data_IF_054304097932
#
_entry.id   IF_054304097932
#
_cell.length_a   1.000
_cell.length_b   1.000
_cell.length_c   1.000
_cell.angle_alpha   90.00
_cell.angle_beta   90.00
_cell.angle_gamma   90.00
#
_symmetry.space_group_name_H-M   'P 1'
#
loop_
_entity.id
_entity.type
_entity.pdbx_description
1 polymer ?
#
# COMPACT_ATOMS: atom_id res chain seq x y z
N UNK A 1 23.25 5.38 -14.54
CA UNK A 1 22.53 5.37 -13.40
C UNK A 1 21.29 4.39 -12.83
N UNK A 2 22.43 4.57 -11.41
CA UNK A 2 21.89 3.51 -10.41
C UNK A 2 20.38 3.41 -9.84
N UNK A 3 19.59 2.35 -9.80
CA UNK A 3 18.16 2.69 -9.08
C UNK A 3 18.04 1.93 -7.72
N UNK A 4 17.02 2.55 -7.23
CA UNK A 4 17.12 2.59 -5.84
C UNK A 4 15.17 2.48 -5.64
N UNK A 5 15.34 1.48 -4.94
CA UNK A 5 13.72 0.77 -5.13
C UNK A 5 13.44 1.06 -3.28
N UNK A 6 12.19 1.71 -3.21
CA UNK A 6 11.97 1.93 -1.74
C UNK A 6 10.55 1.48 -1.35
N UNK A 7 10.56 0.92 -0.31
CA UNK A 7 9.09 0.97 0.44
C UNK A 7 9.12 1.22 1.76
N UNK A 8 7.88 1.14 2.26
CA UNK A 8 7.91 2.09 3.85
C UNK A 8 6.63 1.63 4.30
N UNK A 9 6.19 0.55 5.26
CA UNK A 9 5.03 0.41 5.74
C UNK A 9 5.06 0.77 7.22
N UNK A 10 3.58 0.75 7.44
CA UNK A 10 3.42 0.63 8.99
C UNK A 10 2.18 -0.62 9.86
N UNK A 11 2.28 -1.40 10.19
CA UNK A 11 1.01 -1.97 10.96
C UNK A 11 0.54 -1.14 12.02
N UNK A 12 -0.88 -0.79 10.99
CA UNK A 12 -1.62 0.46 11.70
C UNK A 12 -0.93 1.89 11.77
N UNK A 13 -1.80 2.45 11.66
CA UNK A 13 -1.61 4.41 11.56
C UNK A 13 -1.85 5.41 12.53
N UNK A 14 -0.70 5.46 14.02
CA UNK A 14 0.38 5.12 13.62
C UNK A 14 0.49 3.11 14.27
N UNK A 15 1.89 2.72 14.20
CA UNK A 15 1.72 1.30 14.42
C UNK A 15 3.48 0.99 14.11
N UNK A 16 3.95 -0.26 14.71
CA UNK A 16 5.12 -0.65 14.21
C UNK A 16 5.45 -0.35 12.65
N UNK A 17 6.49 -0.12 12.38
CA UNK A 17 6.65 0.58 11.18
C UNK A 17 8.22 0.24 10.72
N UNK A 18 8.75 -0.05 9.46
CA UNK A 18 9.91 -0.04 9.07
C UNK A 18 10.35 0.26 7.61
N UNK A 19 11.22 0.82 6.95
CA UNK A 19 11.48 0.92 5.53
C UNK A 19 12.27 -0.28 5.23
N UNK A 20 12.14 -0.43 3.54
CA UNK A 20 13.20 -1.13 2.99
C UNK A 20 14.06 -0.33 1.56
N UNK A 21 14.98 -0.98 1.01
CA UNK A 21 15.67 0.07 0.08
C UNK A 21 16.45 -1.26 -0.55
N UNK A 22 16.04 -1.20 -1.91
CA UNK A 22 17.37 -2.19 -2.69
C UNK A 22 17.58 -1.54 -4.08
N UNK A 23 18.85 -1.42 -3.61
CA UNK A 23 19.61 -0.73 -4.28
C UNK A 23 20.29 -1.66 -5.85
N UNK A 24 20.17 -1.39 -7.17
CA UNK A 24 20.58 -1.98 -7.86
C UNK A 24 21.61 -1.69 -8.53
N UNK A 25 22.74 -1.66 -9.76
CA UNK A 25 23.33 -1.29 -11.17
C UNK A 25 22.38 -0.81 -12.16
N UNK A 26 22.99 -0.70 -13.64
CA UNK A 26 22.42 -0.38 -14.62
C UNK A 26 22.07 -1.85 -15.13
N UNK A 27 22.95 -2.93 -15.08
CA UNK A 27 22.81 -4.09 -15.34
C UNK A 27 21.67 -4.99 -14.76
N UNK A 28 21.20 -4.58 -13.75
CA UNK A 28 20.30 -5.08 -12.67
C UNK A 28 20.58 -5.85 -11.23
N UNK A 29 21.96 -5.55 -10.90
CA UNK A 29 22.76 -6.38 -10.15
C UNK A 29 22.44 -5.56 -8.61
N UNK A 30 22.20 -6.00 -7.79
CA UNK A 30 21.93 -5.77 -6.43
C UNK A 30 23.42 -5.08 -5.70
N UNK A 31 23.62 -3.77 -5.71
CA UNK A 31 24.50 -3.09 -5.09
C UNK A 31 23.90 -3.04 -3.45
N UNK A 32 23.30 -3.15 -2.88
CA UNK A 32 22.80 -2.82 -1.62
C UNK A 32 21.56 -3.16 -0.97
N UNK A 33 20.93 -3.47 -0.02
CA UNK A 33 19.75 -3.50 0.87
C UNK A 33 19.86 -3.09 1.78
N UNK A 34 19.30 -2.14 2.32
CA UNK A 34 18.79 -1.50 3.39
C UNK A 34 17.59 -1.82 3.80
N UNK A 35 17.59 -1.72 5.24
CA UNK A 35 16.18 -2.69 6.41
C UNK A 35 16.31 -1.81 7.50
N UNK A 36 15.26 -0.63 7.70
CA UNK A 36 15.21 0.23 9.03
C UNK A 36 14.14 0.16 10.10
N UNK A 37 14.17 -0.67 10.90
CA UNK A 37 13.07 -0.61 12.13
C UNK A 37 12.59 0.97 12.50
N UNK A 38 11.82 1.13 12.90
CA UNK A 38 11.05 2.28 12.72
C UNK A 38 10.66 2.67 14.24
N UNK A 39 10.39 1.94 15.25
CA UNK A 39 9.25 1.70 16.07
C UNK A 39 7.58 1.59 15.88
N UNK A 40 7.26 2.85 16.44
CA UNK A 40 5.90 3.23 16.18
C UNK A 40 6.27 4.40 14.86
N UNK A 41 5.59 4.40 13.84
CA UNK A 41 5.25 5.05 12.75
C UNK A 41 4.11 5.41 12.48
N UNK A 42 3.84 6.57 11.81
CA UNK A 42 2.70 6.37 10.35
C UNK A 42 3.71 6.04 8.97
N UNK A 43 2.67 5.32 8.21
CA UNK A 43 3.23 4.47 6.97
C UNK A 43 3.78 6.11 6.10
N UNK A 44 3.18 7.13 6.12
CA UNK A 44 4.16 8.11 5.24
C UNK A 44 5.31 8.45 5.82
N UNK A 45 5.97 8.81 7.30
CA UNK A 45 6.60 8.41 7.88
C UNK A 45 8.11 7.66 7.62
N UNK A 46 7.35 6.01 7.53
CA UNK A 46 8.10 5.36 6.96
C UNK A 46 8.77 5.37 5.61
N UNK A 47 7.70 5.52 4.83
CA UNK A 47 8.13 5.80 2.78
C UNK A 47 9.08 6.91 3.05
N UNK A 48 8.66 7.83 3.78
CA UNK A 48 9.77 9.47 3.74
C UNK A 48 11.22 9.04 4.28
N UNK A 49 11.41 7.59 5.08
CA UNK A 49 12.18 6.94 5.37
C UNK A 49 13.15 6.76 5.04
N UNK A 50 12.46 5.42 4.25
CA UNK A 50 13.18 4.83 3.01
C UNK A 50 13.94 5.94 1.85
N UNK A 51 13.02 6.77 1.50
CA UNK A 51 13.70 7.76 -0.07
C UNK A 51 14.84 8.30 1.11
N UNK A 52 14.61 8.97 2.66
CA UNK A 52 16.00 9.31 2.83
C UNK A 52 16.82 8.48 3.35
N UNK A 53 17.11 7.03 3.51
CA UNK A 53 17.51 6.44 3.43
C UNK A 53 19.06 5.65 2.03
N UNK A 54 17.68 5.65 1.20
CA UNK A 54 17.79 5.72 -0.80
C UNK A 54 19.22 6.75 -0.71
N UNK A 55 18.85 8.26 -0.41
CA UNK A 55 19.15 9.56 -0.73
C UNK A 55 20.53 9.49 0.23
N UNK A 56 21.12 8.82 1.22
CA UNK A 56 22.05 8.68 2.31
C UNK A 56 23.23 7.99 1.93
N UNK A 57 22.58 6.76 1.20
CA UNK A 57 23.08 6.05 0.65
C UNK A 57 24.25 6.28 -0.38
N UNK A 58 23.46 6.57 -1.54
CA UNK A 58 23.97 6.99 -2.59
C UNK A 58 24.89 8.18 -2.41
N UNK A 59 24.74 8.98 -2.05
CA UNK A 59 25.49 10.33 -1.61
C UNK A 59 26.88 9.76 -0.30
N UNK A 60 26.62 8.73 0.32
CA UNK A 60 28.17 8.14 0.65
C UNK A 60 28.82 7.04 0.13
N UNK A 61 28.30 6.57 -0.99
CA UNK A 61 29.04 6.17 -2.12
C UNK A 61 29.72 6.58 -3.14
N UNK A 62 29.37 8.28 -2.87
CA UNK A 62 29.61 8.91 -4.01
C UNK A 62 28.85 8.70 -5.57
N UNK A 63 27.68 8.06 -5.82
CA UNK A 63 27.06 7.88 -6.51
C UNK A 63 26.51 9.23 -6.83
N UNK A 64 26.60 10.22 -8.07
CA UNK A 64 26.13 11.88 -8.91
C UNK A 64 24.75 11.32 -8.59
N UNK A 65 24.22 10.49 -8.99
CA UNK A 65 22.75 10.62 -10.01
C UNK A 65 21.59 8.83 -9.62
N UNK A 66 20.94 9.30 -9.42
CA UNK A 66 19.52 7.78 -8.39
C UNK A 66 18.89 8.29 -9.07
N UNK A 67 18.09 7.20 -9.86
CA UNK A 67 16.62 6.53 -9.80
C UNK A 67 16.19 6.21 -8.25
N UNK A 68 15.21 7.02 -8.18
CA UNK A 68 14.18 6.13 -7.48
C UNK A 68 13.15 5.69 -7.70
N UNK A 69 12.16 4.92 -7.64
CA UNK A 69 11.20 3.58 -6.95
C UNK A 69 10.77 3.41 -6.32
N UNK A 70 9.09 3.95 -6.13
CA UNK A 70 8.63 4.18 -4.95
C UNK A 70 7.18 3.80 -5.95
N UNK A 71 5.93 2.78 -4.89
CA UNK A 71 4.73 2.71 -5.10
C UNK A 71 3.54 3.76 -4.57
N UNK A 72 4.41 4.51 -3.53
CA UNK A 72 3.75 5.45 -2.72
C UNK A 72 3.65 7.02 -4.34
N UNK A 73 2.61 7.04 -4.41
CA UNK A 73 2.29 8.51 -5.45
C UNK A 73 2.36 9.36 -4.86
N UNK A 74 1.97 9.60 -3.56
CA UNK A 74 1.81 10.71 -2.58
C UNK A 74 3.04 11.40 -2.35
N UNK A 75 4.03 10.26 -2.20
CA UNK A 75 5.52 10.50 -1.64
C UNK A 75 6.18 11.33 -3.07
N UNK A 76 5.83 10.46 -3.89
CA UNK A 76 6.80 11.07 -5.37
C UNK A 76 5.90 12.73 -5.74
N UNK A 77 4.56 13.05 -5.53
CA UNK A 77 3.86 13.94 -5.69
C UNK A 77 4.64 15.12 -4.86
N UNK A 78 5.09 14.85 -3.53
CA UNK A 78 5.53 15.89 -2.96
C UNK A 78 6.87 16.28 -3.32
N UNK A 79 7.62 15.31 -3.40
CA UNK A 79 9.23 14.79 -4.07
C UNK A 79 9.20 16.16 -5.09
N UNK A 80 8.04 15.35 -6.17
CA UNK A 80 8.17 16.72 -7.48
C UNK A 80 7.62 18.00 -7.66
N UNK A 81 7.33 18.38 -6.34
CA UNK A 81 6.45 19.47 -5.74
C UNK A 81 4.98 20.34 -6.30
N UNK A 82 4.83 19.09 -7.04
CA UNK A 82 3.33 19.02 -7.33
C UNK A 82 2.06 19.48 -6.15
N UNK A 83 2.50 18.49 -5.16
CA UNK A 83 1.46 18.38 -3.70
C UNK A 83 2.70 19.40 -2.50
N UNK A 84 1.71 19.89 -1.76
CA UNK A 84 1.86 20.19 -0.41
C UNK A 84 1.79 19.44 0.67
N UNK A 85 3.25 19.40 1.26
CA UNK A 85 3.27 18.46 2.50
C UNK A 85 2.16 19.63 3.70
N UNK A 86 1.46 19.04 4.46
CA UNK A 86 0.77 19.70 5.23
C UNK A 86 0.92 19.18 6.50
N UNK A 87 1.35 18.31 6.71
CA UNK A 87 1.63 17.44 8.53
C UNK A 87 3.47 17.97 8.74
N UNK A 88 3.52 18.62 10.15
CA UNK A 88 4.64 19.29 10.58
C UNK A 88 5.73 18.07 10.62
N UNK A 89 5.45 17.27 10.98
CA UNK A 89 6.40 16.09 10.83
C UNK A 89 7.00 15.45 9.51
N UNK A 90 6.19 15.38 8.15
CA UNK A 90 6.39 15.30 7.13
C UNK A 90 7.19 16.48 6.66
N UNK A 91 6.72 17.63 7.14
CA UNK A 91 7.57 18.65 6.60
C UNK A 91 8.89 18.84 6.77
N UNK A 92 9.61 18.12 7.88
CA UNK A 92 10.90 18.05 8.30
C UNK A 92 11.63 17.25 7.36
N UNK A 93 10.52 16.00 7.26
CA UNK A 93 11.23 14.73 6.25
C UNK A 93 11.66 15.23 4.72
N UNK A 94 10.61 15.64 4.43
CA UNK A 94 11.02 16.16 3.30
C UNK A 94 11.47 17.43 2.95
N UNK A 95 11.76 18.50 4.16
CA UNK A 95 13.00 19.34 3.90
C UNK A 95 14.21 18.40 3.72
N UNK A 96 14.38 17.25 5.00
CA UNK A 96 16.03 16.69 4.55
C UNK A 96 16.04 16.36 3.33
N UNK A 97 14.86 15.36 2.59
CA UNK A 97 15.30 14.79 1.35
C UNK A 97 15.43 15.38 0.23
N UNK A 98 14.98 16.65 0.52
CA UNK A 98 15.24 17.88 -0.37
C UNK A 98 16.53 18.27 -0.20
N UNK A 99 17.38 18.71 1.18
CA UNK A 99 18.49 19.14 1.15
C UNK A 99 19.68 17.97 0.75
N UNK A 100 18.35 16.91 0.16
CA UNK A 100 19.81 15.52 0.58
C UNK A 100 19.72 15.45 -1.03
N UNK A 101 18.79 15.68 -1.63
CA UNK A 101 18.62 15.91 -3.50
C UNK A 101 19.36 16.91 -3.73
N UNK A 102 19.65 17.90 -3.32
CA UNK A 102 20.56 19.00 -3.70
C UNK A 102 22.24 18.78 -3.59
N UNK A 103 22.15 17.74 -3.04
CA UNK A 103 23.85 17.47 -3.12
C UNK A 103 23.96 16.16 -4.14
N UNK A 104 23.43 15.60 -4.87
CA UNK A 104 23.21 14.68 -6.26
C UNK A 104 23.40 15.90 -7.39
N UNK A 105 24.33 15.54 -8.28
CA UNK A 105 23.91 16.28 -9.83
C UNK A 105 22.20 15.46 -10.11
N UNK A 106 21.66 14.51 -10.04
CA UNK A 106 20.19 14.36 -10.46
C UNK A 106 19.79 13.52 -9.47
N UNK A 107 18.13 13.55 -9.35
CA UNK A 107 17.55 12.79 -8.72
C UNK A 107 16.60 12.45 -9.73
N UNK A 108 15.83 10.97 -10.42
CA UNK A 108 14.78 11.30 -10.63
C UNK A 108 13.76 10.01 -9.99
N UNK A 109 12.29 10.59 -10.27
CA UNK A 109 11.86 9.80 -9.60
C UNK A 109 10.38 8.81 -10.38
N UNK A 110 10.36 7.73 -10.45
CA UNK A 110 9.38 6.76 -10.92
C UNK A 110 8.44 6.27 -10.02
N UNK A 111 7.29 6.04 -10.19
CA UNK A 111 6.18 5.50 -9.68
C UNK A 111 6.25 4.50 -10.64
N UNK A 112 6.07 2.87 -9.43
CA UNK A 112 6.40 1.45 -10.20
C UNK A 112 5.19 0.95 -9.75
N UNK A 113 4.55 -0.08 -9.76
CA UNK A 113 3.71 -1.07 -9.24
C UNK A 113 3.95 -1.78 -8.21
N UNK A 114 3.23 -2.00 -7.20
CA UNK A 114 4.08 -3.06 -6.27
C UNK A 114 4.12 -4.25 -6.22
N UNK A 115 4.04 -4.87 -6.98
CA UNK A 115 4.37 -5.85 -7.97
C UNK A 115 6.22 -5.92 -8.69
N UNK A 116 6.29 -4.92 -8.98
CA UNK A 116 8.00 -4.16 -9.38
C UNK A 116 9.07 -3.94 -8.29
N UNK A 117 8.27 -4.26 -6.84
CA UNK A 117 8.85 -3.17 -5.59
C UNK A 117 9.00 -4.50 -4.99
N UNK A 118 8.57 -5.69 -4.85
CA UNK A 118 8.93 -6.73 -3.97
C UNK A 118 9.97 -6.62 -3.06
N UNK A 119 11.13 -6.71 -3.47
CA UNK A 119 12.22 -6.26 -3.04
C UNK A 119 12.27 -5.68 -1.55
N UNK A 120 11.55 -4.03 -2.36
CA UNK A 120 11.83 -3.00 -0.86
C UNK A 120 10.86 -3.36 0.00
N UNK A 121 9.54 -4.07 -0.74
CA UNK A 121 8.28 -4.23 -0.04
C UNK A 121 8.50 -5.74 1.48
N UNK A 122 9.60 -6.49 1.07
CA UNK A 122 9.94 -8.14 1.34
C UNK A 122 10.85 -7.18 3.04
N UNK A 123 11.73 -6.18 2.65
CA UNK A 123 12.37 -5.40 3.75
C UNK A 123 12.06 -4.51 4.35
N UNK A 124 11.01 -3.96 4.29
CA UNK A 124 9.95 -3.30 4.80
C UNK A 124 9.46 -3.97 6.10
N UNK A 125 8.46 -5.03 4.98
CA UNK A 125 8.08 -6.22 6.37
C UNK A 125 8.80 -6.51 7.48
N UNK A 126 10.86 -7.40 7.03
CA UNK A 126 11.24 -7.30 7.77
C UNK A 126 11.52 -6.51 8.78
N UNK A 127 11.43 -5.68 8.67
CA UNK A 127 11.48 -4.60 9.52
C UNK A 127 11.02 -4.06 10.40
N UNK A 128 9.15 -4.16 10.17
CA UNK A 128 8.77 -4.29 10.51
C UNK A 128 7.97 -5.36 11.61
N UNK A 129 8.83 -6.73 11.10
CA UNK A 129 8.92 -7.76 12.10
C UNK A 129 9.57 -8.05 13.31
N UNK A 130 10.73 -6.74 12.90
CA UNK A 130 11.99 -6.82 14.34
C UNK A 130 11.60 -6.28 14.87
N UNK A 131 10.35 -5.00 14.49
CA UNK A 131 9.73 -4.11 15.64
C UNK A 131 8.75 -4.90 16.81
N UNK A 132 7.99 -5.74 16.16
CA UNK A 132 6.79 -6.66 16.51
C UNK A 132 7.36 -7.58 17.74
N UNK A 133 8.85 -7.68 17.47
CA UNK A 133 9.68 -9.07 17.80
C UNK A 133 9.56 -10.52 17.54
N UNK A 134 8.73 -10.05 16.53
CA UNK A 134 8.42 -11.82 15.62
C UNK A 134 10.22 -11.48 15.29
N UNK A 135 10.62 -13.00 15.50
CA UNK A 135 11.86 -13.62 14.28
C UNK A 135 11.93 -13.51 13.16
N UNK A 136 12.89 -12.84 12.70
CA UNK A 136 13.39 -12.19 11.35
C UNK A 136 13.12 -13.25 9.84
N UNK A 137 11.94 -13.34 9.66
CA UNK A 137 11.67 -14.48 8.34
C UNK A 137 12.85 -14.72 7.45
N UNK A 138 13.58 -15.68 6.93
CA UNK A 138 14.48 -16.12 6.30
C UNK A 138 14.66 -16.06 4.98
N UNK A 139 15.31 -15.14 3.82
CA UNK A 139 15.22 -14.71 3.08
C UNK A 139 14.57 -15.66 1.66
N UNK A 140 14.56 -16.53 1.97
CA UNK A 140 14.13 -18.18 1.43
C UNK A 140 12.59 -18.53 1.46
N UNK A 141 12.12 -18.08 2.57
CA UNK A 141 10.76 -18.17 2.86
C UNK A 141 9.48 -18.05 1.70
N UNK A 142 9.26 -19.34 0.97
CA UNK A 142 8.19 -18.31 -0.19
C UNK A 142 7.25 -17.71 0.91
N UNK A 143 6.66 -16.91 0.24
CA UNK A 143 5.42 -15.54 0.34
C UNK A 143 4.30 -16.51 1.04
N UNK A 144 3.91 -16.13 2.40
CA UNK A 144 2.80 -16.35 3.06
C UNK A 144 1.97 -16.33 2.32
N UNK A 145 1.07 -17.27 1.64
CA UNK A 145 -0.20 -17.20 0.49
C UNK A 145 -1.20 -17.05 1.79
N UNK A 146 -1.11 -15.41 1.52
CA UNK A 146 -3.05 -15.09 1.95
C UNK A 146 -3.95 -15.88 1.80
N UNK A 147 -4.48 -16.99 3.07
CA UNK A 147 -5.85 -17.70 2.41
C UNK A 147 -6.81 -16.48 1.56
N UNK A 148 -7.03 -16.63 0.77
CA UNK A 148 -7.94 -16.02 -0.37
C UNK A 148 -9.44 -16.22 0.51
N UNK A 149 -9.85 -14.78 1.26
CA UNK A 149 -11.21 -14.59 1.95
C UNK A 149 -12.05 -15.21 0.39
N UNK A 150 -13.24 -15.71 1.24
CA UNK A 150 -13.90 -16.64 0.66
C UNK A 150 -14.71 -15.57 -0.14
N UNK A 151 -14.62 -15.89 -1.55
CA UNK A 151 -15.18 -14.57 -2.92
C UNK A 151 -16.97 -15.47 -2.19
N UNK A 152 -17.64 -14.23 -2.01
CA UNK A 152 -19.12 -14.46 -1.70
C UNK A 152 -19.47 -14.34 -3.34
N UNK A 153 -20.21 -15.84 -3.39
CA UNK A 153 -20.71 -15.51 -4.77
C UNK A 153 -22.07 -14.86 -4.71
N UNK A 154 -22.45 -14.16 -5.39
CA UNK A 154 -23.73 -13.59 -5.70
C UNK A 154 -24.81 -14.30 -6.37
N UNK A 155 -25.67 -15.17 -6.03
CA UNK A 155 -26.91 -15.81 -6.19
C UNK A 155 -27.81 -14.61 -7.54
N UNK A 156 -28.06 -15.00 -8.30
CA UNK A 156 -28.78 -14.07 -9.15
C UNK A 156 -29.92 -14.36 -8.65
N UNK A 157 -31.08 -13.83 -8.38
CA UNK A 157 -32.54 -13.51 -8.03
C UNK A 157 -33.47 -14.77 -9.50
N UNK A 158 -34.03 -15.54 -8.68
CA UNK A 158 -34.89 -16.15 -9.75
C UNK A 158 -35.95 -15.14 -10.14
N UNK A 159 -36.13 -15.16 -11.63
CA UNK A 159 -37.33 -14.47 -12.06
C UNK A 159 -38.58 -15.12 -12.12
N UNK A 160 -39.33 -14.56 -11.49
CA UNK A 160 -40.87 -14.98 -11.22
C UNK A 160 -41.77 -15.37 -12.09
N UNK A 161 -42.27 -16.92 -12.40
CA UNK A 161 -43.10 -17.60 -13.67
C UNK A 161 -44.99 -16.87 -13.50
N UNK A 162 -45.46 -16.47 -14.28
CA UNK A 162 -46.75 -15.95 -14.63
C UNK A 162 -47.27 -16.98 -14.23
N UNK A 163 -48.50 -16.76 -13.37
CA UNK A 163 -49.16 -18.53 -12.70
C UNK A 163 -50.57 -18.10 -13.04
N UNK A 164 -51.36 -18.69 -14.21
CA UNK A 164 -52.51 -18.45 -14.84
C UNK A 164 -53.78 -19.18 -14.24
N UNK A 165 -54.45 -18.21 -14.28
CA UNK A 165 -56.00 -18.66 -13.18
C UNK A 165 -55.99 -20.27 -13.37
N UNK A 166 -56.77 -20.57 -11.54
CA UNK A 166 -57.95 -21.63 -11.99
C UNK A 166 -59.16 -21.27 -10.41
N UNK A 167 -60.08 -21.26 -10.82
CA UNK A 167 -61.34 -20.50 -10.22
C UNK A 167 -61.96 -21.85 -8.87
N UNK A 168 -62.76 -21.52 -8.17
CA UNK A 168 -63.69 -22.45 -7.49
C UNK A 168 -65.06 -21.77 -7.47
N UNK A 169 -65.83 -23.06 -8.02
CA UNK A 169 -67.78 -22.68 -7.99
C UNK A 169 -68.22 -22.53 -6.48
N UNK A 170 -69.52 -22.61 -6.37
CA UNK A 170 -69.99 -21.66 -5.31
C UNK A 170 -70.32 -21.90 -4.08
N UNK A 171 -70.79 -21.24 -3.30
CA UNK A 171 -72.01 -21.61 -2.13
C UNK A 171 -72.77 -19.95 -1.78
N UNK A 172 -73.69 -19.85 -2.25
CA UNK A 172 -74.79 -18.70 -1.10
C UNK A 172 -75.47 -20.33 -0.32
N UNK A 173 -76.11 -19.53 0.98
CA UNK A 173 -76.59 -18.46 1.12
C UNK A 173 -76.52 -17.90 2.22
N UNK A 174 -76.90 -16.52 2.77
CA UNK A 174 -77.54 -15.74 3.71
C UNK A 174 -78.09 -14.72 3.59
N UNK A 175 -79.26 -14.60 3.60
CA UNK A 175 -80.01 -13.00 3.62
C UNK A 175 -80.07 -12.19 5.10
N UNK A 176 -79.75 -11.23 5.01
CA UNK A 176 -80.54 -10.19 5.77
C UNK A 176 -80.37 -8.82 5.17
N UNK A 177 -81.48 -8.12 5.25
CA UNK A 177 -81.31 -6.62 5.19
C UNK A 177 -81.45 -5.92 6.20
N UNK A 178 -80.40 -4.79 6.75
CA UNK A 178 -81.02 -3.52 7.13
C UNK A 178 -80.82 -2.04 6.74
N UNK A 179 -81.66 -1.56 5.91
CA UNK A 179 -81.29 0.10 5.74
C UNK A 179 -81.09 0.58 7.74
N UNK A 180 -80.41 2.02 7.30
CA UNK A 180 -80.92 3.14 7.30
C UNK A 180 -79.89 4.34 7.63
N UNK A 181 -79.70 5.45 7.86
CA UNK A 181 -79.48 6.69 7.96
C UNK A 181 -78.60 7.11 6.34
#
# INVERSE_FOLDING_TARGET
>A
MITAYTDGGARGNPGPAGYGVHVVDEDGATLAELVGPLGHATNNVAEYSGLIAALRWALAQGQPRLLVRMDSELVIKQMRGEYKVKHAGLQALHREATALIAKLERVTFEHVRREQNAVADRLSNAAMDVVEGKEPTPPDAPAPTEPLAPARIAIPRPARPASARVAPLPTTPGRFSFDDD
#
